data_IF_249708514871
#
_entry.id   IF_249708514871
#
_cell.length_a   1.000
_cell.length_b   1.000
_cell.length_c   1.000
_cell.angle_alpha   90.00
_cell.angle_beta   90.00
_cell.angle_gamma   90.00
#
_symmetry.space_group_name_H-M   'P 1'
#
loop_
_entity.id
_entity.type
_entity.pdbx_description
1 polymer ?
#
# COMPACT_ATOMS: atom_id res chain seq x y z
N UNK A 1 2.18 0.66 -27.36
CA UNK A 1 2.69 -0.75 -26.32
C UNK A 1 2.62 0.47 -25.06
N UNK A 2 1.65 -0.76 -24.35
CA UNK A 2 1.27 0.00 -22.66
C UNK A 2 2.36 -0.26 -21.95
N UNK A 3 2.99 0.29 -21.68
CA UNK A 3 4.13 0.27 -20.71
C UNK A 3 2.96 0.13 -19.43
N UNK A 4 2.93 -0.50 -19.03
CA UNK A 4 2.81 -1.37 -17.35
C UNK A 4 3.96 -1.37 -16.49
N UNK A 5 4.39 -0.18 -16.46
CA UNK A 5 5.40 -0.02 -15.24
C UNK A 5 5.15 0.32 -14.25
N UNK A 6 5.36 -0.60 -13.32
CA UNK A 6 5.14 -0.62 -11.96
C UNK A 6 5.99 0.86 -11.40
N UNK A 7 5.55 1.15 -10.80
CA UNK A 7 6.00 2.81 -10.30
C UNK A 7 5.89 2.37 -8.41
N UNK A 8 6.73 2.72 -8.22
CA UNK A 8 7.50 2.69 -6.47
C UNK A 8 7.54 3.71 -5.78
N UNK A 9 7.02 4.62 -4.50
CA UNK A 9 7.90 5.67 -4.42
C UNK A 9 7.90 5.06 -2.57
N UNK A 10 8.72 6.00 -2.05
CA UNK A 10 8.69 5.70 -0.50
C UNK A 10 8.06 7.63 -0.27
N UNK A 11 6.83 7.20 0.05
CA UNK A 11 6.54 8.94 0.80
C UNK A 11 5.98 8.94 2.19
N UNK A 12 6.17 9.74 3.19
CA UNK A 12 5.44 10.08 3.98
C UNK A 12 3.65 10.10 3.86
N UNK A 13 3.14 9.76 4.69
CA UNK A 13 1.97 9.85 5.17
C UNK A 13 1.34 11.08 5.30
N UNK A 14 0.26 11.56 5.31
CA UNK A 14 -0.50 12.92 5.50
C UNK A 14 -0.78 12.26 7.06
N UNK A 15 -1.15 13.51 7.55
CA UNK A 15 -0.75 13.46 9.01
C UNK A 15 -2.66 12.14 9.78
N UNK A 16 -3.19 13.22 8.90
CA UNK A 16 -5.02 12.54 9.43
C UNK A 16 -5.01 11.65 8.75
N UNK A 17 -4.28 10.75 7.54
CA UNK A 17 -4.61 9.60 7.38
C UNK A 17 -3.53 8.42 8.12
N UNK A 18 -2.80 9.61 8.64
CA UNK A 18 -1.75 8.40 10.01
C UNK A 18 -2.24 7.93 11.05
N UNK A 19 -3.48 9.18 11.48
CA UNK A 19 -3.65 8.36 12.93
C UNK A 19 -5.16 7.87 12.31
N UNK A 20 -5.94 7.83 11.07
CA UNK A 20 -6.90 6.92 10.91
C UNK A 20 -6.24 5.47 11.11
N UNK A 21 -4.63 5.20 10.45
CA UNK A 21 -4.22 3.93 10.31
C UNK A 21 -4.20 3.35 11.86
N UNK A 22 -3.24 4.35 12.45
CA UNK A 22 -3.44 4.17 13.90
C UNK A 22 -4.70 3.75 15.15
N UNK A 23 -6.08 4.48 14.65
CA UNK A 23 -7.33 3.90 15.11
C UNK A 23 -7.72 2.74 14.77
N UNK A 24 -7.36 1.85 13.86
CA UNK A 24 -7.26 0.43 13.68
C UNK A 24 -7.25 -0.44 14.81
N UNK A 25 -6.21 0.85 15.92
CA UNK A 25 -5.73 0.04 17.20
C UNK A 25 -4.63 -1.68 17.23
N UNK A 26 -4.55 -2.31 15.57
CA UNK A 26 -4.19 -3.56 15.48
C UNK A 26 -2.57 -3.56 15.13
N UNK A 27 -1.97 -2.45 15.44
CA UNK A 27 -0.75 -2.34 15.22
C UNK A 27 0.06 -2.14 13.91
N UNK A 28 -0.85 -2.16 12.85
CA UNK A 28 -0.54 -2.17 11.49
C UNK A 28 0.26 -1.08 11.27
N UNK A 29 0.44 0.31 12.24
CA UNK A 29 1.40 0.73 11.43
C UNK A 29 3.11 0.67 11.70
N UNK A 30 3.52 -0.37 12.79
CA UNK A 30 4.45 -1.08 12.97
C UNK A 30 5.08 -2.16 11.81
N UNK A 31 4.11 -2.76 11.08
CA UNK A 31 4.69 -3.62 10.15
C UNK A 31 4.86 -3.24 8.58
N UNK A 32 3.73 -1.85 7.88
CA UNK A 32 3.41 -1.68 7.03
C UNK A 32 4.33 0.23 6.80
N UNK A 33 4.83 0.44 8.10
CA UNK A 33 5.48 1.60 7.79
C UNK A 33 6.61 1.68 8.61
N UNK A 34 7.87 2.42 7.95
CA UNK A 34 9.24 2.40 8.30
C UNK A 34 9.09 3.30 9.82
N UNK A 35 10.11 3.08 10.92
CA UNK A 35 10.73 3.89 11.22
C UNK A 35 10.60 5.63 11.86
N UNK A 36 10.62 6.22 9.69
CA UNK A 36 10.38 7.22 9.32
C UNK A 36 8.91 7.54 9.46
N UNK A 37 7.98 6.63 9.90
CA UNK A 37 6.67 7.14 9.43
C UNK A 37 6.37 7.48 7.79
N UNK A 38 7.26 6.44 6.95
CA UNK A 38 6.93 6.48 5.45
C UNK A 38 6.64 4.67 4.89
N UNK A 39 6.18 4.85 3.98
CA UNK A 39 5.91 3.46 3.28
C UNK A 39 6.17 3.32 1.81
N UNK A 40 5.88 2.47 1.42
CA UNK A 40 6.36 2.47 -0.22
C UNK A 40 5.09 2.33 -0.93
N UNK A 41 4.50 3.24 -1.91
CA UNK A 41 2.96 3.40 -2.27
C UNK A 41 3.69 2.66 -3.77
N UNK A 42 2.64 1.92 -4.22
CA UNK A 42 2.79 1.02 -5.78
C UNK A 42 1.71 1.47 -6.39
N UNK A 43 2.06 2.12 -7.83
CA UNK A 43 0.59 1.68 -9.00
C UNK A 43 1.19 0.82 -9.74
N UNK A 44 -0.14 0.83 -11.00
CA UNK A 44 0.65 -0.20 -12.55
C UNK A 44 1.42 -1.61 -12.19
N UNK A 45 0.76 -1.87 -10.90
CA UNK A 45 1.22 -3.53 -10.36
C UNK A 45 0.93 -4.67 -11.00
N UNK A 46 0.27 -4.69 -11.49
CA UNK A 46 -0.83 -5.68 -12.84
C UNK A 46 -2.35 -6.10 -12.59
N UNK A 47 -2.99 -5.62 -13.66
CA UNK A 47 -4.16 -5.25 -13.68
C UNK A 47 -5.30 -6.35 -12.82
N UNK A 48 -4.66 -7.68 -12.87
CA UNK A 48 -5.56 -8.24 -11.73
C UNK A 48 -5.53 -7.94 -10.14
N UNK A 49 -4.42 -7.68 -9.73
CA UNK A 49 -4.07 -6.87 -8.26
C UNK A 49 -4.62 -5.17 -8.04
N UNK A 50 -4.77 -4.77 -9.44
CA UNK A 50 -5.54 -3.78 -9.12
C UNK A 50 -6.82 -3.26 -9.25
N UNK A 51 -7.70 -4.53 -10.13
CA UNK A 51 -8.84 -4.35 -9.47
C UNK A 51 -9.44 -5.15 -8.18
N UNK A 52 -8.13 -6.35 -7.68
CA UNK A 52 -8.83 -6.34 -6.21
C UNK A 52 -8.65 -4.72 -5.56
N UNK A 53 -7.18 -4.31 -5.56
CA UNK A 53 -7.09 -3.51 -5.19
C UNK A 53 -8.46 -2.24 -4.88
N UNK A 54 -9.12 -2.06 -6.34
CA UNK A 54 -9.49 -0.97 -6.34
C UNK A 54 -11.41 -1.47 -5.52
N UNK A 55 -11.13 -2.57 -5.71
CA UNK A 55 -12.89 -3.34 -4.76
C UNK A 55 -12.20 -3.07 -3.25
N UNK A 56 -11.52 -3.46 -3.04
CA UNK A 56 -11.60 -3.38 -1.58
C UNK A 56 -11.19 -1.61 -1.04
N UNK A 57 -10.36 -0.88 -2.08
CA UNK A 57 -10.73 0.30 -1.67
C UNK A 57 -12.36 0.80 -1.34
N UNK A 58 -12.97 0.53 -2.36
CA UNK A 58 -14.73 1.29 -2.12
C UNK A 58 -15.14 0.59 -0.94
N UNK A 59 -14.78 -0.56 -0.74
CA UNK A 59 -15.54 -1.15 0.86
C UNK A 59 -14.30 -0.45 2.00
N UNK A 60 -13.72 0.94 2.17
CA UNK A 60 -12.89 1.47 2.83
C UNK A 60 -11.59 0.03 3.49
N UNK A 61 -11.10 -0.60 2.50
CA UNK A 61 -10.35 -1.21 2.92
C UNK A 61 -8.74 -1.02 2.18
N UNK A 62 -7.80 -1.12 3.07
CA UNK A 62 -6.55 -1.41 2.24
C UNK A 62 -5.80 -2.83 1.75
N UNK A 63 -4.90 -2.48 1.14
CA UNK A 63 -4.37 -4.03 0.24
C UNK A 63 -2.72 -3.70 0.80
N UNK A 64 -2.41 -4.69 1.42
CA UNK A 64 -1.09 -4.69 1.92
C UNK A 64 -0.36 -5.88 1.15
N UNK A 65 0.89 -5.97 0.51
CA UNK A 65 1.73 -6.85 -0.22
C UNK A 65 2.89 -6.90 0.09
N UNK A 66 3.06 -7.92 0.39
CA UNK A 66 4.85 -8.69 0.24
C UNK A 66 4.99 -9.42 -1.01
N UNK A 67 6.12 -9.46 -1.12
CA UNK A 67 6.80 -10.56 -2.26
C UNK A 67 6.67 -12.41 -1.76
N UNK A 68 6.35 -12.95 -2.07
CA UNK A 68 6.18 -14.55 -2.09
C UNK A 68 7.73 -14.94 -1.56
N UNK A 69 8.74 -14.35 -2.01
CA UNK A 69 10.38 -14.62 -1.49
C UNK A 69 10.24 -14.17 0.26
N UNK A 70 10.75 -15.12 0.77
CA UNK A 70 10.64 -14.77 2.46
C UNK A 70 11.67 -13.26 3.22
N UNK A 71 12.38 -13.17 2.35
CA UNK A 71 12.80 -11.78 2.75
C UNK A 71 12.60 -10.31 2.30
N UNK A 72 11.14 -9.83 2.37
CA UNK A 72 11.19 -8.36 1.75
C UNK A 72 10.27 -7.81 2.53
N UNK A 73 10.17 -5.97 2.64
CA UNK A 73 9.14 -5.32 2.92
C UNK A 73 7.99 -5.20 2.57
N UNK A 74 7.10 -4.98 3.52
CA UNK A 74 5.45 -5.04 3.10
C UNK A 74 5.72 -3.43 2.07
N UNK A 75 4.50 -3.75 1.27
CA UNK A 75 4.26 -2.64 0.14
C UNK A 75 2.82 -2.38 0.13
N UNK A 76 2.40 -1.18 0.19
CA UNK A 76 1.07 -0.29 0.13
C UNK A 76 0.55 -0.38 -1.10
N UNK A 77 -0.14 -1.27 -1.98
CA UNK A 77 -1.36 -0.88 -2.85
C UNK A 77 -1.66 -0.13 -3.27
N UNK A 78 -2.07 0.71 -4.13
CA UNK A 78 -3.30 1.77 -4.05
C UNK A 78 -3.30 1.52 -5.65
N UNK A 79 -4.69 1.39 -5.44
CA UNK A 79 -5.72 1.75 -7.04
C UNK A 79 -5.89 3.13 -7.22
N UNK A 80 -5.92 3.48 -7.94
CA UNK A 80 -6.51 4.68 -8.56
C UNK A 80 -7.06 4.83 -9.77
N UNK A 81 -8.35 4.65 -9.67
CA UNK A 81 -9.20 4.57 -11.04
C UNK A 81 -9.28 5.87 -11.56
#
# INVERSE_FOLDING_TARGET
MDEDILLGCILPWKPEAFEKLKAYGDGREELMTDVRGTSCFVIKFGKAGEQLAAKLWEEGKMVYASSASMTKRLKLAMSKV
#
